data_IF_103677162090
#
_entry.id   IF_103677162090
#
_cell.length_a   1.000
_cell.length_b   1.000
_cell.length_c   1.000
_cell.angle_alpha   90.00
_cell.angle_beta   90.00
_cell.angle_gamma   90.00
#
_symmetry.space_group_name_H-M   'P 1'
#
loop_
_entity.id
_entity.type
_entity.pdbx_description
1 polymer ?
#
# COMPACT_ATOMS: atom_id res chain seq x y z
N UNK A 1 41.64 -37.04 58.86
CA UNK A 1 41.43 -35.77 60.01
C UNK A 1 42.19 -34.49 59.19
N UNK A 2 42.01 -33.51 59.83
CA UNK A 2 42.28 -32.17 59.67
C UNK A 2 41.97 -31.62 58.65
N UNK A 3 41.71 -30.23 58.55
CA UNK A 3 41.34 -28.94 59.68
C UNK A 3 40.31 -28.07 58.64
N UNK A 4 39.73 -27.51 59.18
CA UNK A 4 38.63 -26.09 58.70
C UNK A 4 39.07 -25.31 58.43
N UNK A 5 39.01 -23.93 57.38
CA UNK A 5 39.41 -22.35 57.78
C UNK A 5 39.20 -22.01 56.47
N UNK A 6 38.02 -21.36 56.02
CA UNK A 6 37.89 -19.93 56.27
C UNK A 6 38.69 -19.01 55.88
N UNK A 7 38.52 -17.92 54.43
CA UNK A 7 38.02 -16.94 54.81
C UNK A 7 38.04 -15.97 53.29
N UNK A 8 36.97 -15.96 52.60
CA UNK A 8 36.33 -14.44 51.61
C UNK A 8 37.65 -13.91 51.20
N UNK A 9 37.64 -13.27 49.43
CA UNK A 9 36.76 -12.33 49.10
C UNK A 9 36.50 -12.67 47.58
N UNK A 10 35.73 -11.62 47.18
CA UNK A 10 34.89 -11.50 46.11
C UNK A 10 35.75 -10.14 44.99
N UNK A 11 35.63 -10.76 43.48
CA UNK A 11 35.65 -9.64 42.88
C UNK A 11 35.23 -10.30 41.13
N UNK A 12 33.95 -9.76 40.81
CA UNK A 12 33.64 -9.77 39.69
C UNK A 12 33.84 -8.36 39.28
N UNK A 13 34.68 -8.94 37.57
CA UNK A 13 35.12 -8.18 36.78
C UNK A 13 34.72 -8.96 35.27
N UNK A 14 33.28 -8.86 34.46
CA UNK A 14 33.57 -8.39 33.54
C UNK A 14 34.36 -8.39 31.97
N UNK A 15 35.18 -9.19 31.66
CA UNK A 15 35.73 -9.08 30.35
C UNK A 15 34.86 -9.51 29.13
N UNK A 16 34.30 -8.60 28.70
CA UNK A 16 33.43 -8.37 27.50
C UNK A 16 33.55 -7.12 27.04
N UNK A 17 34.19 -6.50 25.83
CA UNK A 17 34.45 -5.44 25.76
C UNK A 17 35.26 -5.51 24.08
N UNK A 18 35.20 -4.73 22.78
CA UNK A 18 35.76 -4.28 21.76
C UNK A 18 36.94 -3.42 22.16
N UNK A 19 37.91 -3.57 21.35
CA UNK A 19 39.15 -2.66 20.78
C UNK A 19 38.45 -1.81 19.91
N UNK A 20 37.75 -0.66 20.83
CA UNK A 20 37.55 1.10 19.72
C UNK A 20 38.92 1.30 19.44
N UNK A 21 39.29 1.12 18.36
CA UNK A 21 40.14 2.55 18.32
C UNK A 21 39.68 3.76 17.75
N UNK A 22 40.94 4.25 17.82
CA UNK A 22 40.74 6.02 17.88
C UNK A 22 39.70 6.70 17.08
N UNK A 23 38.22 6.95 17.11
CA UNK A 23 37.85 7.29 16.15
C UNK A 23 37.35 9.04 16.49
N UNK A 24 38.23 9.62 16.04
CA UNK A 24 38.38 10.75 16.66
C UNK A 24 36.92 11.94 15.83
N UNK A 25 35.73 12.38 16.83
CA UNK A 25 34.40 13.11 16.34
C UNK A 25 34.95 13.87 15.12
N UNK A 26 34.53 13.97 14.27
CA UNK A 26 34.77 15.47 13.68
C UNK A 26 33.99 16.93 14.20
N UNK A 27 34.33 17.90 14.04
CA UNK A 27 34.23 18.64 14.29
C UNK A 27 32.64 18.97 13.36
N UNK A 28 31.96 20.36 13.49
CA UNK A 28 30.58 20.38 12.98
C UNK A 28 31.38 20.98 11.87
N UNK A 29 32.33 21.80 11.33
CA UNK A 29 32.81 22.50 10.53
C UNK A 29 33.63 21.18 9.23
N UNK A 30 34.34 20.49 9.55
CA UNK A 30 35.01 19.61 9.28
C UNK A 30 33.57 18.76 8.09
N UNK A 31 32.20 18.33 8.87
CA UNK A 31 31.72 17.96 8.11
C UNK A 31 30.93 19.15 6.95
N UNK A 32 30.72 20.30 7.09
CA UNK A 32 30.81 21.28 7.05
C UNK A 32 31.57 21.50 5.54
N UNK A 33 32.97 21.28 5.91
CA UNK A 33 33.72 21.13 4.13
C UNK A 33 33.85 20.30 3.58
N UNK A 34 33.24 19.32 4.04
CA UNK A 34 33.54 17.63 3.37
C UNK A 34 32.03 17.89 2.38
N UNK A 35 31.02 18.36 2.97
CA UNK A 35 29.75 18.29 2.15
C UNK A 35 29.84 19.54 1.08
N UNK A 36 30.80 20.81 1.15
CA UNK A 36 30.70 21.75 0.35
C UNK A 36 32.06 21.31 -0.78
N UNK A 37 32.93 20.42 -0.25
CA UNK A 37 33.87 19.55 -1.48
C UNK A 37 33.34 18.68 -1.93
N UNK A 38 32.29 18.00 -1.87
CA UNK A 38 31.58 16.81 -2.91
C UNK A 38 30.34 17.84 -3.44
N UNK A 39 29.70 18.91 -3.28
CA UNK A 39 28.93 19.41 -3.77
C UNK A 39 29.61 20.31 -4.74
N UNK A 40 30.37 20.52 -5.10
CA UNK A 40 31.80 21.43 -5.89
C UNK A 40 31.95 20.46 -7.05
N UNK A 41 32.15 19.01 -6.43
CA UNK A 41 32.71 17.88 -7.65
C UNK A 41 31.58 17.60 -8.41
N UNK A 42 30.14 17.87 -7.90
CA UNK A 42 29.38 17.73 -9.16
C UNK A 42 29.13 19.02 -9.73
N UNK A 43 29.61 18.96 -10.81
CA UNK A 43 29.76 19.66 -12.07
C UNK A 43 28.05 19.55 -12.16
N UNK A 44 27.22 21.47 -12.77
CA UNK A 44 26.14 20.99 -13.50
C UNK A 44 26.26 20.11 -14.85
N UNK A 45 25.67 19.08 -15.02
CA UNK A 45 25.78 18.87 -16.84
C UNK A 45 24.61 19.21 -16.89
N UNK A 46 25.49 20.36 -17.60
CA UNK A 46 24.58 20.84 -19.13
C UNK A 46 24.94 20.50 -20.18
N UNK A 47 23.93 19.35 -20.19
CA UNK A 47 24.27 18.82 -21.80
C UNK A 47 22.82 19.70 -22.81
N UNK A 48 22.66 20.18 -23.33
CA UNK A 48 21.92 20.45 -24.39
C UNK A 48 22.29 19.55 -25.72
N UNK A 49 21.45 18.35 -25.71
CA UNK A 49 21.78 17.41 -27.21
C UNK A 49 19.82 16.92 -27.06
N UNK A 50 19.44 17.11 -28.44
CA UNK A 50 18.27 16.57 -29.03
C UNK A 50 17.70 15.67 -28.29
N UNK A 51 16.74 16.63 -27.32
CA UNK A 51 15.58 15.26 -26.37
C UNK A 51 14.44 15.25 -27.28
N UNK A 52 14.61 13.99 -27.92
CA UNK A 52 13.47 13.35 -27.84
C UNK A 52 12.18 13.35 -26.25
N UNK A 53 11.25 14.31 -26.56
CA UNK A 53 10.14 14.48 -25.20
C UNK A 53 10.03 13.22 -25.42
N UNK A 54 10.69 12.63 -23.72
CA UNK A 54 10.13 11.30 -22.93
C UNK A 54 8.63 12.16 -22.27
N UNK A 55 7.45 11.28 -21.82
CA UNK A 55 6.38 11.29 -21.70
C UNK A 55 7.26 11.87 -19.80
N UNK A 56 7.03 12.93 -19.26
CA UNK A 56 7.06 13.51 -17.80
C UNK A 56 6.46 12.32 -16.93
N UNK A 57 7.17 12.48 -15.28
CA UNK A 57 6.34 11.70 -14.16
C UNK A 57 5.19 12.38 -14.33
N UNK A 58 4.95 13.57 -14.48
CA UNK A 58 3.22 14.29 -14.31
C UNK A 58 2.51 14.05 -15.27
N UNK A 59 2.90 13.44 -16.38
CA UNK A 59 1.89 12.76 -17.49
C UNK A 59 1.69 11.37 -17.14
N UNK A 60 2.85 10.78 -16.30
CA UNK A 60 2.40 8.95 -15.92
C UNK A 60 1.82 8.85 -14.26
N UNK A 61 1.05 10.30 -14.22
CA UNK A 61 0.45 10.11 -13.18
C UNK A 61 -0.85 10.23 -13.81
N UNK A 62 -1.38 8.93 -13.44
CA UNK A 62 -1.35 7.67 -13.70
C UNK A 62 -2.47 7.21 -14.08
N UNK A 63 -1.94 6.05 -15.50
CA UNK A 63 -3.30 5.61 -15.98
C UNK A 63 -4.38 5.01 -15.15
N UNK A 64 -5.23 4.04 -15.67
CA UNK A 64 -5.97 3.90 -14.40
C UNK A 64 -5.79 2.03 -14.45
N UNK A 65 -4.90 1.96 -12.84
CA UNK A 65 -4.14 0.98 -12.17
C UNK A 65 -5.51 -0.67 -12.28
N UNK A 66 -5.22 -0.85 -13.70
CA UNK A 66 -6.27 -2.45 -13.75
C UNK A 66 -6.24 -3.16 -12.11
N UNK A 67 -4.72 -3.58 -12.56
CA UNK A 67 -4.31 -4.32 -11.18
C UNK A 67 -4.76 -4.06 -9.66
N UNK A 68 -4.41 -2.72 -9.42
CA UNK A 68 -4.89 -2.57 -8.09
C UNK A 68 -6.73 -2.26 -7.62
N UNK A 69 -7.41 -2.47 -9.00
CA UNK A 69 -9.01 -2.02 -9.16
C UNK A 69 -9.04 -3.23 -8.89
N UNK A 70 -8.35 -4.12 -9.72
CA UNK A 70 -8.67 -6.43 -9.45
C UNK A 70 -8.46 -6.36 -7.97
N UNK A 71 -7.43 -5.86 -7.40
CA UNK A 71 -7.46 -6.21 -5.71
C UNK A 71 -7.80 -5.53 -4.87
N UNK A 72 -8.70 -4.25 -5.23
CA UNK A 72 -9.47 -4.23 -4.36
C UNK A 72 -10.88 -4.12 -4.52
N UNK A 73 -11.23 -4.88 -5.90
CA UNK A 73 -12.64 -5.19 -6.12
C UNK A 73 -12.63 -6.58 -5.63
N UNK A 74 -11.33 -7.64 -5.45
CA UNK A 74 -11.16 -9.42 -5.09
C UNK A 74 -11.70 -9.07 -3.41
N UNK A 75 -11.01 -7.56 -2.83
CA UNK A 75 -11.47 -6.96 -1.22
C UNK A 75 -12.69 -7.17 -0.62
N UNK A 76 -13.37 -6.16 -1.86
CA UNK A 76 -14.76 -5.61 -2.08
C UNK A 76 -15.81 -6.94 -2.45
N UNK A 77 -15.35 -7.90 -2.86
CA UNK A 77 -16.77 -9.19 -3.16
C UNK A 77 -16.70 -9.76 -2.15
N UNK A 78 -15.60 -10.18 -1.37
CA UNK A 78 -15.19 -10.68 0.17
C UNK A 78 -15.89 -10.18 1.13
N UNK A 79 -16.25 -8.80 1.54
CA UNK A 79 -17.01 -7.80 2.37
C UNK A 79 -18.25 -8.69 1.60
N UNK A 80 -18.60 -8.11 0.24
CA UNK A 80 -20.29 -8.54 -0.29
C UNK A 80 -20.76 -10.00 -0.16
N UNK A 81 -19.78 -10.83 0.28
CA UNK A 81 -20.23 -12.32 0.43
C UNK A 81 -21.17 -12.30 2.00
N UNK A 82 -20.80 -11.39 3.04
CA UNK A 82 -21.06 -11.49 4.06
C UNK A 82 -22.51 -10.76 4.17
N UNK A 83 -23.06 -10.19 2.83
CA UNK A 83 -24.31 -9.78 2.57
C UNK A 83 -25.57 -10.93 2.91
N UNK A 84 -25.10 -11.91 2.26
CA UNK A 84 -26.04 -12.60 2.55
C UNK A 84 -26.23 -13.52 3.71
N UNK A 85 -25.80 -12.80 4.79
CA UNK A 85 -26.23 -13.29 6.26
C UNK A 85 -27.47 -11.84 6.60
N UNK A 86 -27.28 -10.94 5.90
CA UNK A 86 -27.96 -9.88 6.10
C UNK A 86 -29.50 -10.53 5.49
N UNK A 87 -29.76 -11.25 4.34
CA UNK A 87 -30.72 -11.50 4.27
C UNK A 87 -31.17 -13.03 4.07
N UNK A 88 -32.89 -13.52 4.61
CA UNK A 88 -33.31 -14.60 4.90
C UNK A 88 -32.87 -15.74 3.84
N UNK A 89 -32.48 -16.93 4.23
CA UNK A 89 -32.29 -18.08 3.32
C UNK A 89 -32.66 -18.14 1.98
N UNK A 90 -33.92 -17.27 1.67
CA UNK A 90 -34.51 -17.00 0.10
C UNK A 90 -34.05 -16.23 -0.29
N UNK A 91 -33.28 -15.54 -0.38
CA UNK A 91 -32.51 -14.63 -1.50
C UNK A 91 -32.30 -14.80 -2.50
N UNK A 92 -32.08 -13.81 -3.91
CA UNK A 92 -31.15 -14.91 -5.20
C UNK A 92 -29.84 -15.18 -4.31
N UNK A 93 -29.05 -16.17 -5.36
CA UNK A 93 -28.11 -16.92 -5.14
C UNK A 93 -27.21 -16.65 -6.54
N UNK A 94 -26.39 -17.33 -6.36
CA UNK A 94 -25.06 -16.94 -7.53
C UNK A 94 -24.30 -15.91 -7.83
N UNK A 95 -24.07 -15.85 -9.23
CA UNK A 95 -23.30 -14.51 -9.48
C UNK A 95 -24.40 -13.32 -9.56
N UNK A 96 -24.05 -12.32 -8.90
CA UNK A 96 -24.50 -10.61 -8.88
C UNK A 96 -23.08 -10.07 -10.02
N UNK A 97 -23.46 -9.45 -11.02
CA UNK A 97 -22.90 -8.60 -11.86
C UNK A 97 -22.93 -7.47 -11.29
N UNK A 98 -22.16 -6.17 -11.62
CA UNK A 98 -21.74 -5.42 -10.83
C UNK A 98 -20.66 -4.32 -12.05
N UNK A 99 -21.67 -3.56 -12.28
CA UNK A 99 -20.82 -2.12 -13.20
C UNK A 99 -20.56 -1.55 -12.28
N UNK A 100 -19.11 -1.17 -11.99
CA UNK A 100 -18.62 0.08 -11.27
C UNK A 100 -17.99 1.29 -12.37
N UNK A 101 -18.43 2.42 -12.17
CA UNK A 101 -17.59 3.82 -13.02
C UNK A 101 -16.94 4.51 -12.37
N UNK A 102 -15.34 4.67 -12.43
CA UNK A 102 -14.56 5.24 -11.24
C UNK A 102 -14.13 6.58 -11.58
N UNK A 103 -14.17 7.67 -11.24
CA UNK A 103 -14.02 9.02 -11.01
C UNK A 103 -12.08 8.97 -11.40
N UNK A 104 -11.43 9.83 -12.00
CA UNK A 104 -10.31 10.38 -11.65
C UNK A 104 -10.13 10.59 -10.46
N UNK A 105 -10.81 10.77 -9.28
CA UNK A 105 -10.23 10.81 -7.72
C UNK A 105 -9.98 9.69 -7.31
N UNK A 106 -10.04 8.49 -7.95
CA UNK A 106 -9.92 6.92 -7.93
C UNK A 106 -11.03 6.37 -7.15
N UNK A 107 -12.21 7.19 -7.07
CA UNK A 107 -13.34 7.09 -6.09
C UNK A 107 -14.15 6.33 -7.15
N UNK A 108 -15.63 5.30 -6.57
CA UNK A 108 -16.43 4.80 -7.27
C UNK A 108 -17.28 6.22 -7.60
N UNK A 109 -17.90 6.31 -8.64
CA UNK A 109 -18.60 7.60 -9.02
C UNK A 109 -20.40 6.81 -9.01
N UNK A 110 -20.49 5.85 -10.15
CA UNK A 110 -21.39 5.19 -10.14
C UNK A 110 -21.25 3.93 -10.17
N UNK A 111 -22.17 3.17 -9.54
CA UNK A 111 -22.46 1.53 -9.55
C UNK A 111 -23.92 1.53 -9.75
N UNK A 112 -23.87 0.03 -10.56
CA UNK A 112 -24.92 -0.60 -11.20
C UNK A 112 -25.07 -1.97 -10.64
N UNK A 113 -25.85 -3.05 -11.11
CA UNK A 113 -26.06 -4.34 -10.40
C UNK A 113 -27.34 -4.99 -11.08
N UNK A 114 -27.30 -6.21 -11.81
CA UNK A 114 -27.84 -6.96 -12.61
C UNK A 114 -29.59 -7.45 -11.96
N UNK A 115 -30.22 -6.96 -13.07
CA UNK A 115 -31.72 -6.99 -12.65
C UNK A 115 -32.41 -7.62 -11.38
N UNK A 116 -31.67 -9.14 -11.22
CA UNK A 116 -32.25 -9.69 -10.34
C UNK A 116 -31.80 -9.60 -8.86
N UNK A 117 -30.95 -8.46 -8.71
CA UNK A 117 -30.45 -7.81 -7.13
C UNK A 117 -30.96 -6.31 -7.19
N UNK A 118 -31.41 -5.91 -8.23
CA UNK A 118 -31.70 -4.21 -8.38
C UNK A 118 -32.88 -4.17 -7.17
N UNK A 119 -32.74 -3.12 -6.36
CA UNK A 119 -33.42 -2.90 -5.47
C UNK A 119 -34.00 -3.82 -4.37
N UNK A 120 -33.02 -4.98 -4.12
CA UNK A 120 -33.44 -5.64 -3.14
C UNK A 120 -32.41 -5.10 -2.15
N UNK A 121 -32.83 -5.88 -0.46
CA UNK A 121 -31.79 -5.63 0.49
C UNK A 121 -29.95 -5.86 -0.01
N UNK A 122 -30.61 -7.21 -0.39
CA UNK A 122 -29.16 -7.71 -1.02
C UNK A 122 -28.19 -6.87 -1.70
N UNK A 123 -28.89 -6.84 -3.04
CA UNK A 123 -28.54 -5.79 -3.80
C UNK A 123 -27.60 -4.53 -2.97
N UNK A 124 -28.78 -3.76 -2.53
CA UNK A 124 -27.79 -3.14 -1.66
C UNK A 124 -26.95 -2.85 -0.89
N UNK A 125 -26.75 -3.99 -0.36
CA UNK A 125 -25.84 -4.23 0.32
C UNK A 125 -24.18 -4.79 -0.60
N UNK A 126 -24.47 -5.36 -1.62
CA UNK A 126 -23.62 -5.52 -2.37
C UNK A 126 -23.10 -4.10 -3.01
N UNK A 127 -24.05 -3.33 -3.25
CA UNK A 127 -23.45 -2.26 -4.10
C UNK A 127 -22.62 -1.03 -3.03
N UNK A 128 -22.95 -1.34 -2.10
CA UNK A 128 -22.15 -0.30 -1.07
C UNK A 128 -20.73 -0.95 -0.56
N UNK A 129 -21.01 -2.52 -0.55
CA UNK A 129 -19.34 -2.75 -0.24
C UNK A 129 -18.85 -2.73 -1.74
N UNK A 130 -19.13 -2.80 -2.97
CA UNK A 130 -18.57 -2.34 -4.17
C UNK A 130 -18.15 -1.12 -4.30
N UNK A 131 -19.55 -0.25 -3.89
CA UNK A 131 -18.78 1.37 -3.57
C UNK A 131 -17.54 2.28 -2.60
N UNK A 132 -17.49 1.40 -1.92
CA UNK A 132 -15.98 1.58 -0.89
C UNK A 132 -15.12 1.49 -1.71
N UNK A 133 -14.60 1.09 -3.03
CA UNK A 133 -13.75 0.52 -3.71
C UNK A 133 -13.47 1.63 -3.98
N UNK A 134 -11.52 1.94 -3.12
CA UNK A 134 -10.86 3.10 -4.05
C UNK A 134 -9.44 2.35 -4.94
N UNK A 135 -8.84 3.09 -5.76
CA UNK A 135 -7.98 2.77 -6.45
C UNK A 135 -6.87 3.85 -6.56
N UNK A 136 -6.05 4.81 -6.86
CA UNK A 136 -5.06 5.54 -6.94
C UNK A 136 -5.44 6.52 -7.82
N UNK A 137 -5.64 8.05 -7.55
CA UNK A 137 -6.44 8.70 -8.69
C UNK A 137 -5.52 8.87 -10.23
N UNK A 138 -5.85 8.90 -11.58
CA UNK A 138 -5.56 8.54 -12.62
C UNK A 138 -6.66 9.81 -13.36
N UNK A 139 -5.85 10.12 -14.45
CA UNK A 139 -6.11 11.10 -15.71
C UNK A 139 -6.67 10.57 -16.53
N UNK A 140 -7.70 11.36 -17.49
CA UNK A 140 -8.19 10.52 -18.41
C UNK A 140 -9.71 10.78 -18.47
N UNK A 141 -10.83 9.85 -19.36
CA UNK A 141 -11.80 9.71 -19.23
C UNK A 141 -12.43 8.68 -17.79
N UNK A 142 -13.15 9.05 -17.31
CA UNK A 142 -13.92 7.95 -16.25
C UNK A 142 -14.04 6.38 -16.83
N UNK A 143 -13.32 5.60 -15.61
CA UNK A 143 -13.53 4.11 -16.11
C UNK A 143 -14.38 3.38 -15.89
N UNK A 144 -15.31 2.39 -16.51
CA UNK A 144 -16.39 1.75 -16.59
C UNK A 144 -15.62 0.54 -16.33
N UNK A 145 -15.82 -0.70 -14.95
CA UNK A 145 -15.83 -1.82 -15.46
C UNK A 145 -16.92 -2.62 -15.19
N UNK A 146 -16.96 -4.23 -15.42
CA UNK A 146 -17.71 -5.09 -14.79
C UNK A 146 -17.25 -6.10 -14.14
N UNK A 147 -17.62 -6.49 -12.80
CA UNK A 147 -17.33 -7.04 -11.93
C UNK A 147 -18.58 -8.32 -11.32
N UNK A 148 -18.20 -9.64 -11.20
CA UNK A 148 -18.65 -10.43 -10.63
C UNK A 148 -18.65 -11.52 -9.21
N UNK A 149 -19.53 -10.59 -8.40
CA UNK A 149 -19.44 -11.20 -7.45
C UNK A 149 -20.36 -12.67 -7.22
N UNK A 150 -19.25 -13.17 -6.51
CA UNK A 150 -19.78 -14.29 -6.46
C UNK A 150 -20.65 -14.82 -5.32
N UNK A 151 -22.09 -15.09 -4.56
CA UNK A 151 -22.65 -15.33 -3.49
C UNK A 151 -22.78 -16.58 -3.13
N UNK A 152 -22.35 -17.58 -3.75
CA UNK A 152 -22.33 -18.59 -3.59
C UNK A 152 -21.73 -19.60 -2.24
N UNK A 153 -21.54 -19.62 -1.03
CA UNK A 153 -21.09 -20.43 -0.30
C UNK A 153 -20.00 -21.46 -0.43
N UNK A 154 -18.38 -20.66 -0.09
CA UNK A 154 -17.27 -22.05 -0.53
C UNK A 154 -17.29 -23.24 0.71
#
# INVERSE_FOLDING_TARGET
>A
MRKTALVLLAALAVACGPSYGSQGVKSPDDLLEEQLAEDAKRQPKDDGSDYVMEETDEDKRQQFDERQAELELIRAARSAKTCVGVVTADGPRGKAKVTLTFANSGNVKASDISSEFKDTPLGKCILNAMAAVVVPPFVGAEHTLDWDVDLDEE
#
